data_IF_705532904106
#
_entry.id   IF_705532904106
#
_cell.length_a   1.000
_cell.length_b   1.000
_cell.length_c   1.000
_cell.angle_alpha   90.00
_cell.angle_beta   90.00
_cell.angle_gamma   90.00
#
_symmetry.space_group_name_H-M   'P 1'
#
loop_
_entity.id
_entity.type
_entity.pdbx_description
1 polymer ?
#
# COMPACT_ATOMS: atom_id res chain seq x y z
N UNK A 1 -20.77 -10.86 -20.44
CA UNK A 1 -19.43 -10.99 -20.65
C UNK A 1 -18.07 -11.22 -19.25
N UNK A 2 -17.95 -12.40 -19.85
CA UNK A 2 -17.03 -12.94 -18.67
C UNK A 2 -15.40 -12.39 -18.69
N UNK A 3 -15.64 -11.26 -17.49
CA UNK A 3 -14.16 -11.10 -17.14
C UNK A 3 -13.54 -11.64 -16.60
N UNK A 4 -12.49 -12.59 -17.49
CA UNK A 4 -10.99 -13.12 -16.71
C UNK A 4 -10.29 -11.82 -15.79
N UNK A 5 -10.50 -11.93 -15.06
CA UNK A 5 -9.19 -11.17 -14.38
C UNK A 5 -7.90 -11.37 -14.35
N UNK A 6 -6.97 -10.69 -14.96
CA UNK A 6 -5.45 -10.68 -14.59
C UNK A 6 -4.89 -11.49 -13.65
N UNK A 7 -4.21 -12.44 -13.70
CA UNK A 7 -2.92 -12.71 -12.67
C UNK A 7 -2.68 -11.47 -11.69
N UNK A 8 -2.42 -10.32 -11.95
CA UNK A 8 -1.84 -9.02 -11.19
C UNK A 8 -2.98 -8.06 -10.42
N UNK A 9 -3.94 -8.15 -11.00
CA UNK A 9 -5.66 -8.18 -10.66
C UNK A 9 -5.83 -8.75 -9.40
N UNK A 10 -5.95 -10.47 -9.86
CA UNK A 10 -6.30 -10.74 -8.47
C UNK A 10 -5.15 -11.00 -7.57
N UNK A 11 -3.96 -10.82 -7.48
CA UNK A 11 -2.69 -10.72 -6.50
C UNK A 11 -2.91 -9.23 -6.03
N UNK A 12 -3.12 -8.59 -6.54
CA UNK A 12 -2.71 -6.87 -6.31
C UNK A 12 -4.68 -6.21 -5.64
N UNK A 13 -5.52 -6.81 -6.16
CA UNK A 13 -6.72 -6.42 -5.63
C UNK A 13 -7.81 -7.35 -4.97
N UNK A 14 -7.79 -8.62 -5.06
CA UNK A 14 -8.65 -9.39 -4.63
C UNK A 14 -8.09 -10.62 -3.65
N UNK A 15 -6.91 -10.57 -3.00
CA UNK A 15 -6.22 -10.91 -2.02
C UNK A 15 -6.21 -10.40 -0.88
N UNK A 16 -6.68 -10.68 0.47
CA UNK A 16 -6.98 -10.22 1.56
C UNK A 16 -5.43 -9.47 1.94
N UNK A 17 -5.74 -8.30 2.94
CA UNK A 17 -4.40 -7.43 2.98
C UNK A 17 -4.95 -7.42 4.76
N UNK A 18 -3.53 -8.08 5.47
CA UNK A 18 -3.44 -7.69 6.98
C UNK A 18 -3.45 -6.61 7.38
N UNK A 19 -3.19 -5.35 6.65
CA UNK A 19 -2.95 -4.41 6.93
C UNK A 19 -2.77 -3.38 5.72
N UNK A 20 -4.43 -2.02 5.82
CA UNK A 20 -4.12 -1.20 5.33
C UNK A 20 -3.69 0.11 5.78
N UNK A 21 -2.95 0.79 5.00
CA UNK A 21 -2.53 2.05 5.22
C UNK A 21 -3.00 3.06 4.00
N UNK A 22 -3.47 4.45 4.71
CA UNK A 22 -4.12 5.53 3.96
C UNK A 22 -2.91 6.36 4.21
N UNK A 23 -1.66 6.60 2.97
CA UNK A 23 -0.89 7.88 2.30
C UNK A 23 0.29 7.42 2.27
N UNK A 24 1.16 7.85 1.42
CA UNK A 24 2.30 6.86 0.87
C UNK A 24 3.58 8.03 1.22
N UNK A 25 3.48 8.74 2.07
CA UNK A 25 4.14 10.26 2.50
C UNK A 25 5.24 8.86 3.77
N UNK A 26 6.58 10.04 3.99
CA UNK A 26 7.14 9.75 4.87
C UNK A 26 6.76 8.25 6.15
N UNK A 27 6.00 8.84 6.67
CA UNK A 27 5.23 7.90 8.11
C UNK A 27 4.68 6.81 7.58
N UNK A 28 3.50 7.30 6.50
CA UNK A 28 3.12 5.79 5.90
C UNK A 28 3.86 4.72 5.32
N UNK A 29 4.39 5.05 4.73
CA UNK A 29 6.05 4.07 4.22
C UNK A 29 6.56 3.61 5.42
N UNK A 30 6.91 4.25 6.23
CA UNK A 30 7.84 4.04 7.06
C UNK A 30 6.58 2.83 8.59
N UNK A 31 5.66 3.25 8.31
CA UNK A 31 4.89 2.53 9.20
C UNK A 31 4.60 1.00 8.48
N UNK A 32 4.64 1.14 7.10
CA UNK A 32 4.56 -0.13 6.25
C UNK A 32 5.89 -1.03 6.32
N UNK A 33 7.03 -0.85 6.44
CA UNK A 33 8.21 -1.07 6.36
C UNK A 33 8.42 -1.65 8.02
N UNK A 34 8.13 -1.18 9.09
CA UNK A 34 8.63 -1.59 10.42
C UNK A 34 7.33 -2.57 10.93
N UNK A 35 6.15 -2.37 9.90
CA UNK A 35 4.78 -3.71 10.36
C UNK A 35 4.99 -4.93 9.71
N UNK A 36 5.93 -5.11 8.08
CA UNK A 36 6.53 -5.96 7.75
C UNK A 36 7.58 -6.54 8.22
N UNK A 37 8.49 -5.34 8.68
CA UNK A 37 9.84 -6.34 9.32
C UNK A 37 9.18 -7.52 10.41
N UNK A 38 8.22 -6.75 11.47
CA UNK A 38 7.43 -7.53 12.34
C UNK A 38 6.74 -8.47 12.43
N UNK A 39 5.99 -8.30 11.08
CA UNK A 39 5.30 -9.48 10.45
C UNK A 39 5.31 -10.22 8.61
N UNK A 40 6.97 -10.91 8.57
CA UNK A 40 6.87 -10.96 7.76
C UNK A 40 6.11 -12.04 6.75
N UNK A 41 4.93 -12.43 6.99
CA UNK A 41 4.16 -13.51 5.90
C UNK A 41 2.79 -11.97 5.76
N UNK A 42 2.69 -10.90 6.73
CA UNK A 42 1.78 -10.30 6.66
C UNK A 42 1.90 -8.89 5.17
N UNK A 43 0.84 -9.50 4.70
CA UNK A 43 0.58 -8.64 3.04
C UNK A 43 -0.03 -7.27 3.81
N UNK A 44 0.47 -6.32 3.34
CA UNK A 44 0.55 -4.97 3.76
C UNK A 44 -0.06 -4.05 2.15
N UNK A 45 -0.28 -3.21 2.25
CA UNK A 45 -1.17 -2.57 1.05
C UNK A 45 -1.01 -0.82 1.33
N UNK A 46 -0.75 0.06 0.53
CA UNK A 46 -0.53 1.40 0.77
C UNK A 46 -0.95 2.07 -0.43
N UNK A 47 -2.28 2.72 0.27
CA UNK A 47 -2.93 3.52 -0.73
C UNK A 47 -2.88 5.20 -0.88
N UNK A 48 -2.25 5.78 -1.66
CA UNK A 48 -2.43 7.08 -1.96
C UNK A 48 -3.22 8.04 -2.88
N UNK A 49 -3.37 8.78 -3.00
CA UNK A 49 -4.34 9.53 -4.01
C UNK A 49 -3.91 10.32 -5.08
N UNK A 50 -2.22 10.50 -5.01
CA UNK A 50 -2.15 10.99 -5.72
C UNK A 50 -0.29 10.10 -6.42
N UNK A 51 -0.41 10.03 -7.72
CA UNK A 51 1.36 9.77 -7.92
C UNK A 51 2.28 10.02 -7.47
N UNK A 52 2.45 11.20 -6.98
CA UNK A 52 3.48 11.93 -6.28
C UNK A 52 2.68 12.02 -5.08
N UNK A 53 3.62 11.94 -3.93
CA UNK A 53 3.18 12.17 -2.65
C UNK A 53 3.39 13.56 -2.44
N UNK A 54 2.24 14.39 -2.26
CA UNK A 54 1.93 15.92 -2.54
C UNK A 54 1.64 16.68 -1.27
N UNK A 55 1.90 15.22 -0.53
CA UNK A 55 1.52 15.45 1.37
C UNK A 55 2.17 16.11 2.17
N UNK A 56 2.45 16.38 3.40
CA UNK A 56 3.43 16.62 4.49
C UNK A 56 4.94 16.76 4.16
N UNK A 57 4.92 15.55 3.14
CA UNK A 57 6.55 15.33 3.21
C UNK A 57 6.93 15.73 2.56
N UNK A 58 6.37 16.20 1.36
CA UNK A 58 6.96 17.25 0.33
C UNK A 58 6.86 18.62 0.97
N UNK A 59 6.56 19.00 1.99
CA UNK A 59 6.13 20.56 2.33
C UNK A 59 7.04 20.92 3.65
N UNK A 60 7.70 20.20 4.19
CA UNK A 60 8.11 20.10 5.54
C UNK A 60 9.24 19.05 5.45
N UNK A 61 10.09 19.11 4.23
CA UNK A 61 11.25 18.94 4.08
C UNK A 61 11.96 19.15 3.13
#
# INVERSE_FOLDING_TARGET
MSYSSSFWEEDSFLKPYDLAIVGAGIVGLSSALFYKKKNPSARVIVLERGFLPKGASTRNA
#
